data_IF_019235724192
#
_entry.id   IF_019235724192
#
_cell.length_a   1.000
_cell.length_b   1.000
_cell.length_c   1.000
_cell.angle_alpha   90.00
_cell.angle_beta   90.00
_cell.angle_gamma   90.00
#
_symmetry.space_group_name_H-M   'P 1'
#
loop_
_entity.id
_entity.type
_entity.pdbx_description
1 polymer ?
#
# COMPACT_ATOMS: atom_id res chain seq x y z
N UNK A 1 -62.38 -6.72 51.76
CA UNK A 1 -61.92 -5.43 51.57
C UNK A 1 -61.05 -4.72 52.03
N UNK A 2 -59.25 -4.62 51.39
CA UNK A 2 -59.15 -4.92 50.20
C UNK A 2 -57.80 -5.41 50.46
N UNK A 3 -57.28 -6.35 49.61
CA UNK A 3 -55.66 -7.23 49.14
C UNK A 3 -55.47 -5.82 47.72
N UNK A 4 -54.14 -6.07 47.47
CA UNK A 4 -53.72 -5.42 46.33
C UNK A 4 -53.04 -4.11 46.71
N UNK A 5 -51.86 -4.01 46.75
CA UNK A 5 -50.59 -4.73 45.54
C UNK A 5 -49.10 -4.62 46.28
N UNK A 6 -48.82 -6.60 46.76
CA UNK A 6 -47.89 -6.61 47.03
C UNK A 6 -47.58 -7.33 45.29
N UNK A 7 -46.98 -6.72 44.14
CA UNK A 7 -46.94 -7.42 42.95
C UNK A 7 -46.12 -6.12 41.87
N UNK A 8 -44.91 -5.96 42.58
CA UNK A 8 -44.10 -4.80 41.74
C UNK A 8 -42.61 -4.66 41.91
N UNK A 9 -42.35 -5.96 42.54
CA UNK A 9 -40.73 -6.27 42.42
C UNK A 9 -40.42 -7.69 42.13
N UNK A 10 -41.30 -7.95 40.85
CA UNK A 10 -40.69 -9.46 40.46
C UNK A 10 -40.29 -9.63 38.65
N UNK A 11 -40.53 -7.96 38.41
CA UNK A 11 -40.21 -7.92 36.76
C UNK A 11 -39.60 -6.89 36.09
N UNK A 12 -38.06 -7.29 36.96
CA UNK A 12 -36.91 -6.41 36.22
C UNK A 12 -36.14 -7.15 36.63
N UNK A 13 -36.12 -8.83 36.67
CA UNK A 13 -34.55 -9.17 36.57
C UNK A 13 -34.81 -10.16 35.86
N UNK A 14 -35.47 -10.04 34.15
CA UNK A 14 -35.99 -11.44 33.61
C UNK A 14 -35.94 -10.54 32.19
N UNK A 15 -34.55 -10.12 31.96
CA UNK A 15 -34.21 -9.34 30.18
C UNK A 15 -33.08 -9.50 30.33
N UNK A 16 -31.97 -9.95 30.86
CA UNK A 16 -30.60 -10.07 30.30
C UNK A 16 -29.49 -11.47 30.47
N UNK A 17 -30.55 -12.57 29.97
CA UNK A 17 -30.19 -14.05 29.81
C UNK A 17 -30.42 -14.27 28.03
N UNK A 18 -30.46 -13.26 27.16
CA UNK A 18 -30.29 -13.70 26.05
C UNK A 18 -29.01 -14.62 26.23
N UNK A 19 -29.36 -16.06 25.47
CA UNK A 19 -28.16 -17.11 25.40
C UNK A 19 -27.56 -16.52 24.52
N UNK A 20 -25.96 -16.55 24.69
CA UNK A 20 -25.31 -15.85 23.34
C UNK A 20 -24.99 -16.92 22.93
N UNK A 21 -26.07 -17.77 22.19
CA UNK A 21 -25.88 -18.65 21.50
C UNK A 21 -26.66 -17.68 20.21
N UNK A 22 -25.43 -17.79 19.49
CA UNK A 22 -25.36 -17.26 18.12
C UNK A 22 -24.51 -15.93 17.39
N UNK A 23 -23.06 -15.84 18.38
CA UNK A 23 -21.61 -15.04 18.01
C UNK A 23 -21.15 -15.56 17.07
N UNK A 24 -21.65 -15.25 15.69
CA UNK A 24 -20.18 -16.14 15.03
C UNK A 24 -18.82 -16.20 14.97
N UNK A 25 -18.82 -17.44 15.45
CA UNK A 25 -17.39 -17.93 15.35
C UNK A 25 -16.07 -17.12 14.37
N UNK A 26 -15.19 -16.70 14.81
CA UNK A 26 -14.43 -16.62 13.79
C UNK A 26 -14.18 -17.45 13.11
N UNK A 27 -14.13 -17.85 12.20
CA UNK A 27 -13.31 -18.34 10.91
C UNK A 27 -11.95 -18.18 10.48
N UNK A 28 -11.13 -19.21 10.96
CA UNK A 28 -9.90 -19.28 10.42
C UNK A 28 -9.79 -20.41 9.52
N UNK A 29 -8.37 -20.01 8.76
CA UNK A 29 -8.33 -20.85 7.83
C UNK A 29 -6.52 -20.64 6.91
N UNK A 30 -5.89 -21.83 6.70
CA UNK A 30 -5.13 -21.79 5.81
C UNK A 30 -5.16 -22.16 4.20
N UNK A 31 -3.97 -21.11 3.67
CA UNK A 31 -3.95 -21.49 2.37
C UNK A 31 -2.38 -20.80 1.98
N UNK A 32 -2.00 -21.53 1.71
CA UNK A 32 -0.84 -20.85 1.21
C UNK A 32 0.94 -20.63 2.13
N UNK A 33 0.44 -20.68 3.27
CA UNK A 33 1.53 -20.08 4.29
C UNK A 33 0.34 -18.83 4.15
N UNK A 34 -0.59 -18.99 4.08
CA UNK A 34 -1.00 -17.52 4.68
C UNK A 34 -2.13 -17.78 5.22
N UNK A 35 -2.41 -16.98 6.97
CA UNK A 35 -3.06 -17.15 7.63
C UNK A 35 -4.30 -16.17 7.52
N UNK A 36 -5.61 -16.40 7.31
CA UNK A 36 -6.81 -16.18 7.41
C UNK A 36 -7.79 -16.06 8.75
N UNK A 37 -8.31 -14.77 8.88
CA UNK A 37 -9.20 -14.86 10.18
C UNK A 37 -10.51 -14.04 9.68
N UNK A 38 -11.65 -14.56 9.48
CA UNK A 38 -12.28 -13.74 9.65
C UNK A 38 -13.10 -13.56 10.78
N UNK A 39 -13.41 -12.45 11.25
CA UNK A 39 -13.87 -12.16 12.91
C UNK A 39 -15.70 -12.85 12.50
N UNK A 40 -16.12 -12.99 11.32
CA UNK A 40 -18.01 -13.42 10.91
C UNK A 40 -18.70 -12.31 11.62
N UNK A 41 -18.11 -11.30 11.63
CA UNK A 41 -19.08 -10.19 12.73
C UNK A 41 -20.33 -9.79 12.09
N UNK A 42 -21.17 -8.75 12.69
CA UNK A 42 -22.31 -8.24 12.28
C UNK A 42 -22.28 -7.76 11.36
N UNK A 43 -21.18 -6.12 11.40
CA UNK A 43 -21.15 -5.50 10.53
C UNK A 43 -19.27 -5.82 9.55
N UNK A 44 -19.56 -5.78 8.53
CA UNK A 44 -18.81 -6.20 7.25
C UNK A 44 -18.11 -4.93 6.52
N UNK A 45 -16.72 -4.27 6.35
CA UNK A 45 -15.65 -3.74 5.59
C UNK A 45 -16.31 -3.99 3.92
N UNK A 46 -17.19 -5.21 3.47
CA UNK A 46 -17.24 -5.41 2.07
C UNK A 46 -15.52 -5.72 1.61
N UNK A 47 -14.54 -5.58 2.35
CA UNK A 47 -13.47 -6.57 1.53
C UNK A 47 -14.13 -8.07 1.46
N UNK A 48 -13.16 -8.47 0.82
CA UNK A 48 -12.29 -10.38 0.58
C UNK A 48 -11.15 -10.09 1.11
N UNK A 49 -10.02 -11.47 0.75
CA UNK A 49 -8.77 -11.82 0.94
C UNK A 49 -8.23 -10.98 -0.39
N UNK A 50 -8.78 -10.86 -1.47
CA UNK A 50 -8.24 -10.29 -2.56
C UNK A 50 -8.05 -8.98 -2.97
N UNK A 51 -9.10 -8.35 -1.98
CA UNK A 51 -8.96 -6.70 -1.63
C UNK A 51 -7.89 -6.62 -0.59
N UNK A 52 -8.20 -7.14 0.37
CA UNK A 52 -6.59 -7.31 1.27
C UNK A 52 -5.24 -7.42 0.76
N UNK A 53 -4.84 -8.38 -0.08
CA UNK A 53 -3.84 -8.67 -0.79
C UNK A 53 -3.90 -7.33 -1.89
N UNK A 54 -4.77 -7.15 -2.57
CA UNK A 54 -4.10 -6.12 -3.27
C UNK A 54 -3.62 -4.90 -3.09
N UNK A 55 -3.64 -5.09 -1.41
CA UNK A 55 -2.80 -3.76 -1.25
C UNK A 55 -1.50 -3.76 -0.25
N UNK A 56 -0.38 -4.88 -0.88
CA UNK A 56 0.66 -5.01 -0.51
C UNK A 56 1.35 -5.79 -1.91
N UNK A 57 2.61 -6.19 -1.56
CA UNK A 57 2.82 -6.46 -2.69
C UNK A 57 3.11 -8.17 -2.90
N UNK A 58 3.03 -8.25 -4.35
CA UNK A 58 3.13 -9.93 -3.90
C UNK A 58 4.69 -10.75 -3.53
N UNK A 59 4.22 -11.72 -3.16
CA UNK A 59 5.33 -13.05 -2.56
C UNK A 59 6.75 -12.66 -3.28
N UNK A 60 6.96 -12.59 -4.72
CA UNK A 60 8.13 -12.88 -5.63
C UNK A 60 8.16 -10.76 -5.85
N UNK A 61 7.30 -9.82 -5.54
CA UNK A 61 7.42 -8.50 -6.34
C UNK A 61 8.58 -7.77 -5.82
N UNK A 62 9.21 -7.98 -4.83
CA UNK A 62 10.75 -7.34 -4.24
C UNK A 62 11.91 -8.46 -4.09
N UNK A 63 12.56 -7.83 -4.94
CA UNK A 63 13.98 -8.12 -5.54
C UNK A 63 14.87 -8.22 -4.48
N UNK A 64 15.29 -9.34 -3.79
CA UNK A 64 15.95 -9.71 -3.20
C UNK A 64 15.29 -9.76 -1.60
N UNK A 65 14.17 -10.33 -1.95
CA UNK A 65 13.36 -10.55 -0.69
C UNK A 65 12.55 -12.30 -1.17
N UNK A 66 12.46 -12.55 0.27
CA UNK A 66 11.65 -13.82 -0.12
C UNK A 66 10.83 -13.85 1.07
N UNK A 67 9.10 -14.67 0.84
CA UNK A 67 8.57 -14.37 1.94
C UNK A 67 8.92 -15.95 2.79
N UNK A 68 9.15 -16.17 3.68
CA UNK A 68 9.71 -17.30 3.99
C UNK A 68 8.75 -17.69 5.35
N UNK A 69 7.86 -18.29 5.57
CA UNK A 69 6.72 -18.71 6.62
C UNK A 69 7.83 -18.47 7.84
N UNK A 70 7.06 -17.80 9.11
CA UNK A 70 7.63 -17.63 10.31
C UNK A 70 7.90 -18.94 11.13
N UNK A 71 8.93 -19.24 11.35
CA UNK A 71 9.05 -20.77 12.24
C UNK A 71 8.35 -20.71 13.57
N UNK A 72 7.77 -19.63 13.76
CA UNK A 72 6.39 -19.92 15.46
C UNK A 72 4.85 -20.15 14.77
N UNK A 73 5.22 -19.32 13.65
CA UNK A 73 3.40 -19.06 13.14
C UNK A 73 3.37 -19.87 11.83
N UNK A 74 4.24 -20.69 11.25
CA UNK A 74 3.97 -21.16 9.83
C UNK A 74 3.69 -20.62 8.57
N UNK A 75 3.45 -18.79 9.09
CA UNK A 75 2.75 -18.22 7.79
C UNK A 75 3.68 -17.23 7.67
N UNK A 76 3.62 -16.72 6.23
CA UNK A 76 4.24 -15.58 6.22
C UNK A 76 4.12 -14.06 5.73
N UNK A 77 2.16 -14.66 5.65
CA UNK A 77 1.16 -13.62 5.83
C UNK A 77 -0.01 -13.63 6.55
N UNK A 78 -0.80 -12.79 7.63
CA UNK A 78 -1.50 -12.78 8.17
C UNK A 78 -2.80 -11.53 7.77
N UNK A 79 -4.03 -11.66 7.51
CA UNK A 79 -5.38 -11.60 6.75
C UNK A 79 -5.99 -11.20 7.77
N UNK A 80 -6.81 -10.62 8.62
CA UNK A 80 -7.68 -10.04 9.36
C UNK A 80 -8.75 -9.88 8.62
N UNK A 81 -10.19 -9.96 8.83
CA UNK A 81 -11.38 -9.36 8.10
C UNK A 81 -12.08 -9.17 9.44
N UNK A 82 -13.00 -7.97 9.19
CA UNK A 82 -13.82 -7.30 10.14
C UNK A 82 -13.78 -7.14 11.54
N UNK A 83 -12.43 -7.04 11.61
CA UNK A 83 -11.57 -7.16 13.26
C UNK A 83 -12.81 -6.02 14.64
N UNK A 84 -12.92 -6.00 15.17
CA UNK A 84 -14.12 -5.76 16.30
C UNK A 84 -15.43 -5.45 15.33
N UNK A 85 -15.96 -5.94 14.37
CA UNK A 85 -17.35 -5.79 13.82
C UNK A 85 -18.35 -6.04 15.12
N UNK A 86 -18.31 -6.51 15.95
CA UNK A 86 -19.45 -6.70 17.06
C UNK A 86 -19.68 -5.83 17.75
N UNK A 87 -18.12 -5.03 18.20
CA UNK A 87 -18.43 -3.97 19.09
C UNK A 87 -19.14 -2.84 18.44
N UNK A 88 -20.14 -2.59 19.08
CA UNK A 88 -21.09 -1.26 18.56
C UNK A 88 -20.49 0.55 18.25
N UNK A 89 -19.16 0.48 19.54
CA UNK A 89 -18.63 1.13 19.87
C UNK A 89 -16.78 1.05 19.15
N UNK A 90 -16.64 -0.28 18.58
CA UNK A 90 -15.39 -0.60 18.63
C UNK A 90 -15.03 0.17 16.75
N UNK A 91 -14.13 0.13 16.69
CA UNK A 91 -13.26 0.44 15.29
C UNK A 91 -13.10 -1.00 14.66
N UNK A 92 -14.24 -0.91 13.52
CA UNK A 92 -14.31 -1.85 12.59
C UNK A 92 -12.99 -1.41 11.82
N UNK A 93 -12.07 -2.82 11.54
CA UNK A 93 -10.93 -2.93 10.74
C UNK A 93 -10.69 -4.26 9.83
N UNK A 94 -10.20 -3.93 8.75
CA UNK A 94 -9.22 -5.20 8.49
C UNK A 94 -7.96 -5.14 8.45
N UNK A 95 -7.02 -6.04 8.42
CA UNK A 95 -5.65 -6.00 8.45
C UNK A 95 -5.19 -6.81 7.14
N UNK A 96 -4.38 -6.23 6.76
CA UNK A 96 -2.90 -7.67 5.96
C UNK A 96 -1.49 -6.75 6.71
N UNK A 97 -0.74 -8.44 7.17
CA UNK A 97 0.42 -8.36 7.51
C UNK A 97 1.12 -9.38 6.66
N UNK A 98 1.87 -8.84 5.90
CA UNK A 98 3.39 -9.66 5.18
C UNK A 98 4.51 -9.78 5.37
N UNK A 99 5.50 -10.66 5.47
CA UNK A 99 6.55 -10.35 5.96
C UNK A 99 7.77 -10.93 4.72
N UNK A 100 8.60 -10.48 4.37
CA UNK A 100 9.34 -11.33 3.34
C UNK A 100 11.08 -11.37 4.32
N UNK A 101 11.81 -11.68 3.76
CA UNK A 101 13.51 -12.06 4.03
C UNK A 101 14.17 -11.78 3.39
N UNK A 102 14.86 -11.16 3.69
CA UNK A 102 16.52 -10.68 2.68
C UNK A 102 17.13 -11.77 2.74
N UNK A 103 17.53 -12.19 1.34
CA UNK A 103 18.16 -13.06 0.58
C UNK A 103 19.74 -13.16 1.02
N UNK A 104 20.37 -12.16 1.19
CA UNK A 104 21.59 -11.95 1.19
C UNK A 104 21.89 -11.75 3.15
N UNK A 105 20.66 -10.83 3.60
CA UNK A 105 21.12 -10.47 5.24
C UNK A 105 20.63 -11.02 5.90
N UNK A 106 19.39 -11.64 5.65
CA UNK A 106 18.66 -12.25 6.92
C UNK A 106 17.43 -11.33 7.47
N UNK A 107 17.60 -10.28 6.85
CA UNK A 107 17.09 -9.02 7.42
C UNK A 107 15.74 -9.27 7.32
N UNK A 108 14.69 -9.02 7.94
CA UNK A 108 12.81 -9.14 8.03
C UNK A 108 12.59 -7.59 7.72
N UNK A 109 12.19 -7.40 6.44
CA UNK A 109 10.90 -6.60 5.92
C UNK A 109 9.66 -7.04 6.32
N UNK A 110 8.71 -6.02 6.70
CA UNK A 110 7.41 -6.36 7.24
C UNK A 110 6.83 -5.16 6.75
N UNK A 111 5.36 -5.28 5.98
CA UNK A 111 4.65 -4.20 5.19
C UNK A 111 3.08 -4.69 5.74
N UNK A 112 2.32 -3.83 6.67
CA UNK A 112 1.11 -3.84 7.13
C UNK A 112 0.27 -2.78 7.28
N UNK A 113 -1.20 -3.16 6.60
CA UNK A 113 -1.91 -1.93 5.92
C UNK A 113 -3.49 -2.51 6.73
N UNK A 114 -3.77 -1.29 7.20
CA UNK A 114 -5.09 -1.70 8.24
C UNK A 114 -5.77 -0.83 7.17
N UNK A 115 -7.51 -1.23 7.12
CA UNK A 115 -8.34 -0.54 6.56
C UNK A 115 -9.16 -0.09 7.71
N UNK A 116 -10.09 1.03 8.05
CA UNK A 116 -10.95 1.34 8.98
C UNK A 116 -12.36 1.57 8.23
N UNK A 117 -13.68 1.28 8.99
CA UNK A 117 -14.61 1.50 8.27
C UNK A 117 -14.77 3.10 8.26
N UNK A 118 -14.18 4.00 9.19
CA UNK A 118 -14.46 5.36 8.35
C UNK A 118 -12.76 6.22 8.05
N UNK A 119 -12.91 7.42 8.35
CA UNK A 119 -11.20 7.73 8.14
C UNK A 119 -10.24 7.56 8.89
N UNK A 120 -9.18 7.14 8.51
CA UNK A 120 -8.47 6.49 9.47
C UNK A 120 -7.62 7.82 10.61
N UNK A 121 -7.78 8.86 10.10
CA UNK A 121 -7.58 9.73 10.83
C UNK A 121 -8.32 9.49 12.26
N UNK A 122 -9.70 9.24 11.80
CA UNK A 122 -10.54 9.46 13.45
C UNK A 122 -9.71 8.09 14.78
N UNK A 123 -9.08 7.45 14.29
CA UNK A 123 -8.34 6.45 14.94
C UNK A 123 -6.98 6.25 15.43
N UNK A 124 -6.13 6.89 14.07
CA UNK A 124 -4.74 6.54 13.88
C UNK A 124 -4.71 8.11 13.69
N UNK A 125 -4.15 8.89 14.43
CA UNK A 125 -3.02 9.93 14.19
C UNK A 125 -1.47 9.78 14.36
N UNK A 126 -0.55 10.81 14.11
CA UNK A 126 0.80 10.52 14.70
C UNK A 126 0.93 11.21 16.15
N UNK A 127 -0.13 11.75 16.73
CA UNK A 127 -0.56 11.97 18.44
C UNK A 127 -0.64 10.98 18.73
N UNK A 128 -1.05 10.22 18.50
CA UNK A 128 -1.23 8.37 18.99
C UNK A 128 -0.07 8.30 19.29
N UNK A 129 0.84 7.92 18.42
CA UNK A 129 2.17 6.93 17.90
C UNK A 129 3.05 8.09 19.11
N UNK A 130 3.47 9.63 18.90
CA UNK A 130 3.98 9.98 19.73
C UNK A 130 4.22 9.57 21.20
N UNK A 131 3.13 9.68 22.02
CA UNK A 131 2.59 9.18 23.05
C UNK A 131 3.15 8.24 23.83
N UNK A 132 3.18 6.95 22.80
CA UNK A 132 3.42 5.49 23.21
C UNK A 132 4.59 4.51 22.86
N UNK A 133 5.78 5.45 22.43
CA UNK A 133 7.10 5.12 22.17
C UNK A 133 8.07 6.11 22.86
N UNK A 134 9.25 4.91 23.12
CA UNK A 134 10.21 5.07 23.50
C UNK A 134 11.17 5.91 22.88
N UNK A 135 11.04 5.95 21.53
CA UNK A 135 11.97 6.47 20.58
C UNK A 135 10.59 7.12 20.01
N UNK A 136 10.76 8.81 19.68
CA UNK A 136 9.81 9.84 19.23
C UNK A 136 10.10 9.57 17.52
N UNK A 137 8.67 10.02 17.18
CA UNK A 137 8.75 9.84 15.45
C UNK A 137 8.88 10.76 15.03
N UNK A 138 9.45 10.99 13.95
CA UNK A 138 9.92 11.70 13.15
C UNK A 138 8.66 12.50 11.68
N UNK A 139 7.70 13.28 11.68
CA UNK A 139 7.00 13.57 10.79
C UNK A 139 7.55 14.52 9.79
N UNK A 140 6.80 13.48 8.44
CA UNK A 140 7.24 13.73 7.33
C UNK A 140 7.81 12.24 6.49
N UNK A 141 8.55 12.92 5.70
CA UNK A 141 9.11 11.25 4.97
C UNK A 141 10.81 11.54 4.66
N UNK A 142 11.48 10.56 4.36
CA UNK A 142 12.91 10.87 4.27
C UNK A 142 13.37 11.52 2.88
N UNK A 143 12.80 11.89 1.62
CA UNK A 143 12.72 12.61 1.02
C UNK A 143 12.19 13.71 0.87
N UNK A 144 11.41 13.78 2.24
CA UNK A 144 10.73 15.41 2.44
C UNK A 144 9.63 15.82 1.64
N UNK A 145 9.21 14.66 0.45
CA UNK A 145 8.13 14.59 -0.25
C UNK A 145 6.50 13.87 0.56
N UNK A 146 5.30 14.56 0.59
CA UNK A 146 4.49 13.94 1.28
C UNK A 146 3.79 12.80 0.33
N UNK A 147 4.01 11.55 1.37
CA UNK A 147 2.83 10.73 1.33
C UNK A 147 1.47 10.20 2.12
N UNK A 148 0.55 10.24 1.23
CA UNK A 148 -0.66 10.05 1.84
C UNK A 148 -0.77 11.41 2.40
N UNK A 149 -2.23 11.78 3.33
CA UNK A 149 -2.26 12.89 4.09
C UNK A 149 -1.79 12.99 4.98
N UNK A 150 -1.00 12.16 5.74
CA UNK A 150 -0.09 12.33 6.76
C UNK A 150 1.16 11.00 6.92
N UNK A 151 2.13 11.61 7.50
CA UNK A 151 3.40 10.76 7.65
C UNK A 151 4.31 10.93 8.58
N UNK A 152 5.16 9.75 9.13
CA UNK A 152 6.11 10.14 9.98
C UNK A 152 6.81 8.52 9.76
N UNK A 153 8.39 8.78 10.36
CA UNK A 153 9.07 7.60 10.36
C UNK A 153 9.76 7.44 11.76
N UNK A 154 10.23 6.36 12.24
CA UNK A 154 10.73 6.31 13.27
C UNK A 154 12.72 5.47 12.85
N UNK A 155 13.40 6.51 12.78
CA UNK A 155 15.15 5.81 12.50
C UNK A 155 14.83 5.60 10.70
N UNK A 156 15.90 5.12 10.51
CA UNK A 156 15.90 4.72 8.81
C UNK A 156 14.88 3.56 8.42
N UNK A 157 14.19 2.62 9.64
CA UNK A 157 14.01 1.41 9.40
C UNK A 157 12.17 1.86 9.32
N UNK A 158 11.79 2.45 9.61
CA UNK A 158 10.28 2.33 9.87
C UNK A 158 9.70 3.22 9.22
N UNK A 159 8.64 3.03 8.22
CA UNK A 159 7.63 4.37 7.98
C UNK A 159 6.32 3.92 8.15
N UNK A 160 5.45 5.47 8.54
CA UNK A 160 3.87 5.10 8.77
C UNK A 160 2.94 6.02 7.55
N UNK A 161 2.18 6.11 7.24
CA UNK A 161 1.34 6.82 6.29
C UNK A 161 -0.03 6.92 6.49
N UNK A 162 -0.92 7.69 6.24
CA UNK A 162 -2.31 7.10 6.20
C UNK A 162 -2.93 7.84 4.99
N UNK A 163 -4.09 7.60 4.40
CA UNK A 163 -4.55 8.04 3.18
C UNK A 163 -5.91 7.40 3.84
N UNK A 164 -7.11 8.81 3.58
CA UNK A 164 -8.32 8.11 3.62
C UNK A 164 -8.83 7.22 4.71
N UNK A 165 -8.92 6.04 4.44
CA UNK A 165 -9.66 4.78 5.48
C UNK A 165 -8.70 3.63 5.37
N UNK A 166 -7.11 4.10 5.10
CA UNK A 166 -6.15 3.44 5.26
C UNK A 166 -5.05 3.86 6.15
N UNK A 167 -4.62 3.08 6.94
CA UNK A 167 -2.99 3.32 7.36
C UNK A 167 -2.06 1.94 6.77
N UNK A 168 -0.56 2.54 6.20
CA UNK A 168 0.05 1.77 6.20
C UNK A 168 1.80 1.58 6.81
N UNK A 169 2.10 0.55 7.72
CA UNK A 169 3.25 0.81 8.00
C UNK A 169 4.62 -0.17 7.55
N UNK A 170 5.38 0.47 6.59
CA UNK A 170 6.49 -0.45 6.57
C UNK A 170 7.71 -0.54 7.33
N UNK A 171 8.30 -1.65 7.92
CA UNK A 171 9.49 -1.76 8.63
C UNK A 171 10.23 -2.58 8.15
N UNK A 172 11.53 -2.22 8.37
CA UNK A 172 12.86 -3.19 7.97
C UNK A 172 13.02 -3.84 9.04
N UNK A 173 13.39 -4.34 9.94
CA UNK A 173 13.82 -5.29 11.13
C UNK A 173 15.92 -5.47 10.62
N UNK A 174 16.42 -4.38 10.71
CA UNK A 174 17.85 -4.74 10.77
C UNK A 174 18.61 -4.75 12.15
N UNK A 175 19.75 -5.48 12.07
CA UNK A 175 20.61 -6.02 13.48
C UNK A 175 21.02 -4.30 13.33
N UNK A 176 21.23 -3.54 12.56
CA UNK A 176 21.99 -2.19 12.57
C UNK A 176 21.42 -1.14 11.98
N UNK A 177 21.01 -0.13 11.92
CA UNK A 177 20.56 0.87 11.39
C UNK A 177 21.79 1.70 10.88
N UNK A 178 22.82 1.53 10.98
CA UNK A 178 24.29 2.28 10.76
C UNK A 178 24.03 1.98 9.51
N UNK A 179 23.91 0.32 9.02
CA UNK A 179 24.00 -0.42 7.54
C UNK A 179 22.96 0.33 6.67
N UNK A 180 22.10 0.99 7.33
CA UNK A 180 20.82 1.67 6.49
C UNK A 180 21.57 2.91 5.32
N UNK A 181 21.33 2.91 4.45
CA UNK A 181 20.90 3.88 3.56
C UNK A 181 19.89 4.78 4.43
N UNK A 182 19.60 5.98 3.67
CA UNK A 182 19.14 7.23 4.13
C UNK A 182 17.13 6.59 4.75
N UNK A 183 16.90 5.77 4.20
CA UNK A 183 15.85 5.74 4.67
C UNK A 183 14.62 5.19 2.89
N UNK A 184 15.48 5.64 2.72
CA UNK A 184 14.92 5.80 0.98
C UNK A 184 14.32 4.12 0.44
N UNK A 185 14.61 3.31 0.66
CA UNK A 185 14.52 2.10 0.58
C UNK A 185 13.02 1.86 0.90
N UNK A 186 12.50 1.90 2.25
CA UNK A 186 11.69 2.09 3.05
C UNK A 186 10.61 2.91 2.81
N UNK A 187 10.75 4.09 2.04
CA UNK A 187 9.80 5.24 2.11
C UNK A 187 9.66 4.52 -0.01
N UNK A 188 10.40 4.16 -0.81
CA UNK A 188 9.80 3.26 -1.99
C UNK A 188 8.85 2.52 -1.69
N UNK A 189 9.15 1.83 -0.79
CA UNK A 189 7.93 0.93 -0.49
C UNK A 189 6.71 1.55 -0.16
N UNK A 190 7.16 2.48 0.60
CA UNK A 190 6.03 3.11 0.75
C UNK A 190 4.68 3.76 -0.01
N UNK A 191 5.46 4.17 -1.36
CA UNK A 191 4.68 4.62 -2.48
C UNK A 191 4.28 4.00 -2.92
N UNK A 192 5.02 2.13 -3.73
CA UNK A 192 4.13 1.40 -4.06
C UNK A 192 2.78 0.71 -3.39
N UNK A 193 2.66 1.18 -1.98
CA UNK A 193 1.82 0.71 -1.06
C UNK A 193 0.89 2.04 -1.11
N UNK A 194 1.39 3.35 -1.11
CA UNK A 194 0.08 4.00 -1.93
C UNK A 194 -0.66 4.33 -2.87
N UNK A 195 0.30 3.29 -4.13
CA UNK A 195 -0.65 3.57 -5.01
C UNK A 195 -1.26 2.39 -5.27
N UNK A 196 -1.13 1.49 -4.66
CA UNK A 196 -2.19 -0.16 -4.37
C UNK A 196 -3.58 0.73 -3.66
N UNK A 197 -3.45 1.31 -3.06
CA UNK A 197 -4.54 1.89 -2.28
C UNK A 197 -5.46 2.61 -3.11
N UNK A 198 -4.53 3.71 -3.57
CA UNK A 198 -5.70 4.83 -4.65
C UNK A 198 -5.69 4.06 -5.84
N UNK A 199 -5.46 2.76 -6.04
CA UNK A 199 -5.72 2.11 -7.50
C UNK A 199 -7.04 1.08 -6.85
N UNK A 200 -6.96 0.81 -5.59
CA UNK A 200 -7.91 -0.32 -4.88
C UNK A 200 -9.20 0.01 -5.88
N UNK A 201 -10.10 -1.32 -5.94
CA UNK A 201 -11.73 -1.02 -6.73
C UNK A 201 -12.09 -0.67 -5.88
N UNK A 202 -12.41 -1.02 -4.33
CA UNK A 202 -13.19 -0.35 -3.60
C UNK A 202 -12.79 1.16 -3.19
N UNK A 203 -12.52 2.39 -3.91
CA UNK A 203 -12.11 3.52 -3.60
C UNK A 203 -11.91 3.37 -2.15
N UNK A 204 -10.64 3.43 -1.58
CA UNK A 204 -10.73 3.23 -0.35
C UNK A 204 -9.98 4.67 0.21
N UNK A 205 -9.63 5.36 -0.61
CA UNK A 205 -9.55 7.10 -0.63
C UNK A 205 -10.75 7.88 -1.47
N UNK A 206 -11.37 8.65 -0.83
CA UNK A 206 -12.54 9.15 -0.79
C UNK A 206 -12.57 9.90 -2.40
N UNK A 207 -13.89 10.44 -2.99
CA UNK A 207 -14.04 10.48 -4.37
C UNK A 207 -13.16 11.66 -5.02
N UNK A 208 -12.37 12.29 -3.88
CA UNK A 208 -11.47 13.17 -4.80
C UNK A 208 -10.46 12.62 -5.80
N UNK A 209 -10.16 11.15 -5.83
CA UNK A 209 -9.14 11.25 -6.95
C UNK A 209 -9.60 11.20 -8.35
N UNK A 210 -9.55 12.70 -8.72
CA UNK A 210 -9.65 12.77 -9.68
C UNK A 210 -8.83 11.86 -11.04
N UNK A 211 -9.74 11.11 -12.32
CA UNK A 211 -9.23 10.20 -13.18
C UNK A 211 -7.98 11.29 -13.81
N UNK A 212 -6.86 10.82 -14.14
CA UNK A 212 -6.04 11.54 -15.04
C UNK A 212 -6.32 10.22 -16.30
N UNK A 213 -6.79 11.58 -17.49
CA UNK A 213 -6.53 10.81 -19.20
C UNK A 213 -5.34 10.55 -19.06
N UNK A 214 -4.65 9.79 -19.81
CA UNK A 214 -3.62 9.31 -21.06
C UNK A 214 -4.13 9.16 -22.39
N UNK A 215 -3.51 10.24 -22.93
CA UNK A 215 -3.23 9.95 -24.52
C UNK A 215 -1.90 9.57 -25.15
N UNK A 216 -1.71 8.44 -25.67
CA UNK A 216 -0.46 8.30 -26.59
C UNK A 216 -0.76 8.22 -28.01
N UNK A 217 -0.04 8.79 -28.74
CA UNK A 217 -0.07 9.21 -29.68
C UNK A 217 -1.56 9.49 -30.58
N UNK A 218 -2.50 10.58 -29.55
CA UNK A 218 -3.48 10.72 -29.80
C UNK A 218 -4.64 10.07 -29.27
N UNK A 219 -4.25 8.77 -28.63
CA UNK A 219 -4.89 7.48 -28.74
C UNK A 219 -5.14 7.51 -26.97
N UNK A 220 -6.22 7.02 -26.28
CA UNK A 220 -6.45 6.76 -25.12
C UNK A 220 -6.03 5.52 -24.16
N UNK A 221 -5.17 5.52 -23.41
CA UNK A 221 -4.40 4.40 -22.76
C UNK A 221 -5.35 3.96 -21.82
N UNK A 222 -5.72 2.48 -21.61
CA UNK A 222 -6.99 2.37 -20.55
C UNK A 222 -6.92 3.17 -19.15
N UNK A 223 -8.26 3.20 -19.07
CA UNK A 223 -8.55 3.93 -17.89
C UNK A 223 -8.00 3.51 -16.82
N UNK A 224 -7.65 4.35 -16.22
CA UNK A 224 -6.98 4.06 -14.39
C UNK A 224 -5.54 3.37 -13.72
N UNK A 225 -5.11 3.51 -14.96
CA UNK A 225 -3.70 2.73 -15.40
C UNK A 225 -2.85 4.22 -14.26
N UNK A 226 -2.86 5.09 -14.78
CA UNK A 226 -2.15 6.73 -14.35
C UNK A 226 -3.00 7.51 -13.57
N UNK A 227 -1.64 7.56 -12.39
CA UNK A 227 -2.35 7.75 -10.87
C UNK A 227 -1.39 9.32 -10.81
N UNK A 228 -1.83 10.19 -10.08
CA UNK A 228 -0.86 11.14 -9.46
C UNK A 228 -0.45 10.90 -7.99
N UNK A 229 0.82 11.30 -7.32
CA UNK A 229 1.54 10.67 -6.40
C UNK A 229 1.78 11.91 -6.15
N UNK A 230 1.49 12.68 -5.08
CA UNK A 230 1.72 14.14 -5.04
C UNK A 230 2.36 15.34 -5.42
N UNK A 231 1.20 15.22 -7.03
CA UNK A 231 1.35 15.94 -7.84
C UNK A 231 1.92 15.00 -9.22
N UNK A 232 3.04 14.66 -8.91
CA UNK A 232 3.59 13.99 -9.93
C UNK A 232 2.97 12.32 -10.41
N UNK A 233 2.55 13.04 -11.92
CA UNK A 233 1.88 11.64 -12.78
C UNK A 233 2.83 10.21 -12.37
N UNK A 234 2.57 9.24 -12.65
CA UNK A 234 2.83 7.74 -12.68
C UNK A 234 2.29 6.69 -13.29
N UNK A 235 2.83 5.81 -13.71
CA UNK A 235 2.36 4.80 -14.81
C UNK A 235 2.91 4.04 -14.85
N UNK A 236 2.68 2.75 -15.56
CA UNK A 236 3.14 1.34 -15.48
C UNK A 236 4.14 1.79 -17.10
N UNK A 237 5.20 1.20 -16.79
CA UNK A 237 6.54 1.61 -17.88
C UNK A 237 5.55 1.05 -19.52
N UNK A 238 4.92 0.22 -19.69
CA UNK A 238 4.09 -0.54 -20.69
C UNK A 238 3.02 0.74 -21.34
N UNK A 239 2.73 1.82 -20.45
CA UNK A 239 1.98 2.49 -21.31
C UNK A 239 2.63 3.45 -22.66
N UNK A 240 3.76 3.24 -22.44
CA UNK A 240 4.65 4.21 -23.21
C UNK A 240 5.10 3.06 -24.74
N UNK A 241 4.73 1.79 -24.84
CA UNK A 241 4.82 1.09 -26.12
C UNK A 241 3.61 1.88 -27.23
N UNK A 242 2.70 2.27 -27.20
CA UNK A 242 2.04 2.93 -27.97
C UNK A 242 2.86 3.95 -28.81
N UNK A 243 3.61 4.43 -28.14
CA UNK A 243 4.49 5.80 -28.84
C UNK A 243 5.62 5.06 -29.16
N UNK A 244 5.90 3.59 -29.76
CA UNK A 244 7.08 3.35 -30.53
C UNK A 244 8.38 2.83 -29.18
N UNK A 245 7.88 2.70 -27.84
CA UNK A 245 9.01 1.84 -27.19
C UNK A 245 9.33 0.45 -26.80
N UNK A 246 10.04 0.27 -27.30
CA UNK A 246 10.45 -1.08 -27.15
C UNK A 246 11.08 -1.31 -25.17
N UNK A 247 10.36 -2.34 -24.54
CA UNK A 247 10.63 -2.77 -23.16
C UNK A 247 11.35 -3.77 -23.38
N UNK A 248 12.57 -3.85 -22.38
CA UNK A 248 13.17 -5.26 -22.40
C UNK A 248 13.38 -5.08 -20.90
N UNK A 249 12.77 -6.41 -20.31
CA UNK A 249 12.64 -6.58 -19.01
C UNK A 249 13.57 -7.87 -18.36
N UNK A 250 14.79 -7.53 -17.10
CA UNK A 250 15.50 -8.18 -16.79
C UNK A 250 14.85 -8.58 -15.25
N UNK A 251 14.40 -9.37 -15.02
CA UNK A 251 13.77 -9.83 -13.70
C UNK A 251 14.85 -10.82 -13.07
N UNK A 252 15.50 -11.04 -12.15
CA UNK A 252 15.78 -12.33 -11.73
C UNK A 252 15.47 -12.10 -9.88
N UNK A 253 15.59 -13.03 -9.73
CA UNK A 253 15.31 -12.85 -7.65
C UNK A 253 16.17 -11.78 -6.88
N UNK A 254 17.18 -11.32 -7.28
CA UNK A 254 18.16 -10.08 -6.64
C UNK A 254 17.71 -8.83 -7.11
N UNK A 255 17.43 -8.53 -8.30
CA UNK A 255 17.15 -7.59 -9.36
C UNK A 255 15.85 -7.36 -10.34
N UNK A 256 15.64 -6.19 -10.29
CA UNK A 256 14.44 -6.18 -11.42
C UNK A 256 14.62 -5.19 -12.27
N UNK A 257 15.03 -5.17 -13.54
CA UNK A 257 14.96 -3.59 -14.40
C UNK A 257 14.52 -3.90 -15.68
N UNK A 258 14.28 -2.61 -15.82
CA UNK A 258 13.76 -2.23 -17.66
C UNK A 258 14.29 -1.20 -18.56
N UNK A 259 14.77 -1.19 -19.07
CA UNK A 259 15.35 -0.77 -20.28
C UNK A 259 14.11 -0.35 -21.23
N UNK A 260 13.91 0.63 -21.35
CA UNK A 260 12.84 1.48 -22.56
C UNK A 260 13.49 2.00 -23.37
N UNK A 261 13.63 1.66 -24.89
CA UNK A 261 14.25 2.12 -25.82
C UNK A 261 13.40 3.10 -27.29
N UNK A 262 14.01 4.09 -27.71
CA UNK A 262 12.95 4.56 -28.78
C UNK A 262 14.14 5.26 -29.55
N UNK A 263 14.23 4.97 -30.74
CA UNK A 263 15.29 5.24 -31.42
C UNK A 263 16.85 4.85 -30.52
N UNK A 264 17.66 5.93 -30.80
CA UNK A 264 18.95 5.71 -30.38
C UNK A 264 19.08 6.35 -29.08
N UNK A 265 17.62 6.42 -27.98
CA UNK A 265 17.38 7.27 -26.62
C UNK A 265 17.15 5.95 -26.02
N UNK A 266 17.58 5.71 -25.30
CA UNK A 266 17.16 4.58 -23.82
C UNK A 266 17.16 5.41 -22.31
N UNK A 267 15.95 4.23 -21.61
CA UNK A 267 15.87 4.95 -20.39
C UNK A 267 15.99 3.25 -19.56
N UNK A 268 17.06 3.74 -18.24
CA UNK A 268 16.98 1.98 -17.64
C UNK A 268 16.65 2.02 -16.42
N UNK A 269 15.97 1.52 -15.67
CA UNK A 269 15.06 2.01 -14.18
C UNK A 269 15.05 0.38 -13.53
N UNK A 270 14.99 0.91 -12.51
CA UNK A 270 15.40 -0.78 -11.28
C UNK A 270 13.97 -0.23 -10.05
N UNK A 271 13.63 -1.45 -10.46
CA UNK A 271 12.84 -1.69 -8.99
C UNK A 271 13.51 -0.69 -7.52
N UNK A 272 12.27 -0.01 -6.72
CA UNK A 272 12.99 0.15 -5.46
C UNK A 272 14.27 1.60 -5.75
N UNK A 273 14.44 2.18 -7.21
CA UNK A 273 14.99 3.11 -7.23
C UNK A 273 14.96 4.84 -6.82
N UNK A 274 15.52 5.42 -6.99
CA UNK A 274 15.02 6.99 -7.12
C UNK A 274 15.91 7.79 -7.93
N UNK A 275 16.38 6.44 -9.14
CA UNK A 275 17.61 7.18 -10.05
C UNK A 275 16.86 6.20 -10.78
N UNK A 276 17.28 6.76 -12.64
CA UNK A 276 17.05 5.81 -14.02
C UNK A 276 18.41 6.39 -14.13
N UNK A 277 18.85 5.65 -15.27
CA UNK A 277 20.01 5.45 -15.75
C UNK A 277 19.21 5.81 -17.82
N UNK A 278 20.00 6.96 -18.08
CA UNK A 278 19.97 7.11 -19.82
C UNK A 278 21.10 7.12 -20.53
N UNK A 279 20.89 7.30 -22.14
CA UNK A 279 22.43 7.72 -23.09
C UNK A 279 23.26 8.60 -22.37
N UNK A 280 22.68 9.76 -21.09
CA UNK A 280 23.18 11.16 -21.36
C UNK A 280 23.85 10.76 -19.33
N UNK A 281 24.08 9.50 -19.01
CA UNK A 281 23.89 9.29 -17.79
C UNK A 281 22.80 9.12 -16.69
N UNK A 282 23.60 9.08 -15.36
CA UNK A 282 22.70 9.36 -14.11
C UNK A 282 21.44 10.50 -13.84
N UNK A 283 20.03 10.15 -14.10
CA UNK A 283 19.34 10.97 -13.47
C UNK A 283 17.82 10.67 -12.27
N UNK A 284 18.11 11.99 -11.16
CA UNK A 284 17.02 11.88 -10.20
C UNK A 284 15.91 11.76 -10.77
N UNK A 285 15.23 10.46 -9.99
CA UNK A 285 13.92 10.57 -9.94
C UNK A 285 12.81 11.47 -8.72
N UNK A 286 11.54 12.12 -9.65
CA UNK A 286 10.70 12.44 -9.09
C UNK A 286 10.00 11.90 -7.58
N UNK A 287 9.65 10.46 -8.42
CA UNK A 287 8.91 9.33 -7.72
C UNK A 287 10.06 8.35 -7.51
N UNK A 288 9.86 7.27 -6.72
CA UNK A 288 10.67 6.37 -6.92
C UNK A 288 9.99 5.29 -7.46
N UNK A 289 10.33 4.53 -8.87
CA UNK A 289 10.51 3.26 -9.12
C UNK A 289 9.68 2.33 -8.30
N UNK A 290 8.90 1.67 -9.05
CA UNK A 290 8.46 0.19 -7.64
C UNK A 290 7.30 -0.52 -8.77
N UNK A 291 7.61 -1.85 -8.32
CA UNK A 291 6.72 -2.73 -8.56
C UNK A 291 4.99 -3.06 -8.28
N UNK A 292 4.22 -3.57 -9.14
CA UNK A 292 3.43 -3.23 -9.39
C UNK A 292 2.78 -4.44 -10.69
N UNK A 293 2.18 -5.80 -10.02
CA UNK A 293 1.22 -6.72 -11.00
C UNK A 293 2.02 -6.53 -12.25
N UNK A 294 3.30 -7.21 -12.23
CA UNK A 294 4.32 -7.81 -13.17
C UNK A 294 4.96 -6.41 -13.53
N UNK A 295 4.51 -4.83 -13.40
CA UNK A 295 5.47 -4.05 -14.28
C UNK A 295 6.13 -3.34 -13.17
N UNK A 296 6.95 -2.20 -13.33
CA UNK A 296 7.54 -1.26 -13.07
C UNK A 296 6.36 0.18 -13.30
N UNK A 297 6.34 0.73 -12.37
CA UNK A 297 5.44 1.87 -12.15
C UNK A 297 6.89 3.42 -12.03
N UNK A 298 6.26 4.16 -13.09
CA UNK A 298 7.62 4.82 -13.28
C UNK A 298 7.07 6.66 -13.10
N UNK A 299 7.63 7.83 -12.71
CA UNK A 299 7.36 9.00 -12.98
C UNK A 299 7.23 8.99 -14.88
N UNK A 300 5.71 9.27 -15.40
CA UNK A 300 5.79 9.16 -16.79
C UNK A 300 6.12 10.27 -16.95
N UNK A 301 6.35 11.53 -16.80
CA UNK A 301 7.06 12.54 -17.37
C UNK A 301 8.37 12.76 -17.89
N UNK A 302 9.42 12.06 -16.59
CA UNK A 302 10.73 12.23 -16.69
C UNK A 302 11.22 10.99 -17.61
N UNK A 303 10.61 9.98 -17.37
CA UNK A 303 10.54 8.65 -18.49
C UNK A 303 10.60 9.23 -19.84
N UNK A 304 9.22 9.46 -20.16
CA UNK A 304 9.23 10.17 -21.66
C UNK A 304 9.48 10.94 -22.54
N UNK A 305 10.03 12.13 -21.81
CA UNK A 305 10.94 13.41 -22.11
C UNK A 305 12.33 12.55 -22.67
N UNK A 306 12.90 11.80 -21.44
CA UNK A 306 14.44 11.34 -21.65
C UNK A 306 14.32 9.89 -22.82
N UNK A 307 13.06 10.21 -23.40
CA UNK A 307 13.57 8.71 -24.39
C UNK A 307 12.51 9.79 -25.50
N UNK A 308 12.74 11.20 -25.59
CA UNK A 308 12.45 11.88 -26.67
C UNK A 308 10.73 12.65 -26.99
N UNK A 309 10.30 11.80 -26.16
CA UNK A 309 8.53 11.96 -26.09
C UNK A 309 8.44 13.25 -25.51
N UNK A 310 7.55 14.01 -26.71
CA UNK A 310 6.82 15.52 -25.85
C UNK A 310 5.57 14.90 -24.87
N UNK A 311 5.64 15.63 -23.62
CA UNK A 311 4.86 15.45 -22.68
C UNK A 311 3.79 16.99 -22.59
N UNK A 312 2.71 16.96 -22.95
CA UNK A 312 2.01 17.85 -22.65
C UNK A 312 0.65 17.61 -21.53
N UNK A 313 0.22 18.70 -20.70
CA UNK A 313 -0.49 18.71 -19.12
C UNK A 313 -1.52 19.31 -19.58
N UNK A 314 -2.74 19.16 -19.44
CA UNK A 314 -3.70 20.30 -19.77
C UNK A 314 -4.55 19.90 -18.24
N UNK A 315 -5.04 20.22 -17.07
CA UNK A 315 -6.25 19.98 -16.17
C UNK A 315 -5.30 18.35 -15.82
N UNK A 316 -6.30 17.35 -16.16
CA UNK A 316 -6.44 16.05 -15.89
C UNK A 316 -6.13 15.30 -17.17
N UNK A 317 -5.78 15.87 -18.43
CA UNK A 317 -5.37 15.29 -19.29
C UNK A 317 -3.72 15.02 -19.55
N UNK A 318 -3.32 13.98 -19.82
CA UNK A 318 -1.65 14.15 -20.14
C UNK A 318 -1.68 13.78 -21.85
N UNK A 319 -0.76 14.13 -22.81
CA UNK A 319 -0.77 13.81 -24.23
C UNK A 319 0.67 13.58 -24.28
N UNK A 320 1.02 11.81 -24.78
CA UNK A 320 2.31 12.05 -25.35
C UNK A 320 2.06 11.87 -26.52
N UNK A 321 2.76 12.97 -27.10
CA UNK A 321 2.98 12.96 -28.45
C UNK A 321 4.59 12.77 -28.96
N UNK A 322 4.58 12.57 -30.09
CA UNK A 322 5.85 11.99 -30.73
C UNK A 322 6.63 13.51 -30.99
N UNK A 323 7.93 13.38 -30.38
CA UNK A 323 8.70 14.73 -31.42
C UNK A 323 8.75 13.96 -32.63
#
# INVERSE_FOLDING_TARGET
MKRWDMLAIAAFMTGMLIPMAGQPRPREWQVNDMLISDSGTVRSLGLTVEDMEALTYGVDEIPGYECLPNPYTDNHTIIGLNGNGDKPTGWLRSLILRGWTNLTTGDLLRVEVRVYGKAAGEYERYENYRWGSQVLPKLGSFSSLPIGEECFHYGKTRFWFREGRVVAEVALLVRREAELADGLFVEALAWGVEYRVRQHPKRLVGMAQRSITLLVANKPVGRGKVISLAGVTVAPLSTLEPAQVALETERTKMEWVVTARRGEKWVRVRAFSWEMETDKGKVKLERPVFPYKGELIVPLRQVAEALGISVQQKGQTVALLPK
#
